data_IF_264897026433
#
_entry.id   IF_264897026433
#
_cell.length_a   1.000
_cell.length_b   1.000
_cell.length_c   1.000
_cell.angle_alpha   90.00
_cell.angle_beta   90.00
_cell.angle_gamma   90.00
#
_symmetry.space_group_name_H-M   'P 1'
#
loop_
_entity.id
_entity.type
_entity.pdbx_description
1 polymer ?
#
# COMPACT_ATOMS: atom_id res chain seq x y z
N UNK A 1 10.80 14.84 19.42
CA UNK A 1 10.35 13.93 19.45
C UNK A 1 10.42 13.13 17.99
N UNK A 2 10.77 11.89 17.81
CA UNK A 2 11.49 11.99 16.10
C UNK A 2 10.74 12.39 15.08
N UNK A 3 10.76 13.29 13.90
CA UNK A 3 9.89 13.50 12.67
C UNK A 3 9.77 12.19 12.45
N UNK A 4 7.93 12.00 12.68
CA UNK A 4 7.20 11.17 11.89
C UNK A 4 7.50 11.27 10.28
N UNK A 5 8.39 11.35 9.78
CA UNK A 5 8.87 11.18 8.44
C UNK A 5 8.01 10.29 7.34
N UNK A 6 6.78 11.10 7.27
CA UNK A 6 5.94 10.63 6.47
C UNK A 6 6.26 10.37 5.12
N UNK A 7 6.72 9.50 4.70
CA UNK A 7 6.86 9.49 2.70
C UNK A 7 5.85 9.71 2.47
N UNK A 8 4.53 10.15 2.46
CA UNK A 8 3.25 10.08 2.23
C UNK A 8 3.07 10.78 1.26
N UNK A 9 4.00 12.45 1.17
CA UNK A 9 3.14 13.02 -0.11
C UNK A 9 3.72 12.46 -2.14
N UNK A 10 3.85 11.53 -1.98
CA UNK A 10 3.94 10.54 -2.96
C UNK A 10 3.68 9.25 -3.06
N UNK A 11 2.71 9.23 -1.91
CA UNK A 11 1.82 7.57 -1.72
C UNK A 11 0.64 8.60 -1.55
N UNK A 12 -0.01 9.90 -0.87
CA UNK A 12 -0.94 10.36 -0.42
C UNK A 12 -2.26 10.10 -1.57
N UNK A 13 -1.77 10.42 -2.97
CA UNK A 13 -2.68 10.28 -4.38
C UNK A 13 -2.89 9.00 -4.39
N UNK A 14 -1.97 8.03 -4.04
CA UNK A 14 -2.03 6.58 -4.52
C UNK A 14 -3.24 6.02 -2.97
N UNK A 15 -2.67 6.37 -1.91
CA UNK A 15 -3.32 6.09 -0.95
C UNK A 15 -5.20 6.47 -0.90
N UNK A 16 -4.92 7.68 -1.28
CA UNK A 16 -6.58 8.56 -1.70
C UNK A 16 -7.17 7.23 -2.70
N UNK A 17 -6.73 6.62 -3.19
CA UNK A 17 -7.55 6.29 -4.23
C UNK A 17 -7.82 4.86 -3.76
N UNK A 18 -6.81 4.31 -3.11
CA UNK A 18 -6.84 2.86 -2.65
C UNK A 18 -8.53 3.11 -1.33
N UNK A 19 -7.85 4.05 -0.73
CA UNK A 19 -9.54 4.11 0.45
C UNK A 19 -10.50 4.15 -0.41
N UNK A 20 -10.91 4.93 -1.23
CA UNK A 20 -11.99 5.62 -2.06
C UNK A 20 -12.31 3.83 -2.93
N UNK A 21 -11.38 3.26 -2.90
CA UNK A 21 -11.75 1.66 -3.69
C UNK A 21 -12.10 0.89 -2.12
N UNK A 22 -12.04 1.37 -1.31
CA UNK A 22 -12.08 0.44 0.32
C UNK A 22 -11.23 0.00 0.66
N UNK A 23 -9.60 -0.31 0.03
CA UNK A 23 -8.68 -0.45 1.23
C UNK A 23 -8.71 0.46 2.60
N UNK A 24 -8.24 -0.16 3.31
CA UNK A 24 -7.90 0.31 5.03
C UNK A 24 -6.60 -0.39 5.41
N UNK A 25 -5.61 0.63 6.46
CA UNK A 25 -4.84 0.57 7.27
C UNK A 25 -3.71 0.63 5.80
N UNK A 26 -3.93 1.44 4.96
CA UNK A 26 -2.36 1.48 4.40
C UNK A 26 -1.01 1.95 5.12
N UNK A 27 -0.02 1.15 4.53
CA UNK A 27 1.15 1.01 5.36
C UNK A 27 2.49 0.90 4.29
N UNK A 28 3.36 1.70 3.99
CA UNK A 28 4.50 1.82 3.18
C UNK A 28 6.02 0.68 3.90
N UNK A 29 5.71 -0.66 3.44
CA UNK A 29 6.53 -2.06 4.11
C UNK A 29 8.00 -1.24 3.46
N UNK A 30 8.07 -0.90 2.19
CA UNK A 30 9.67 -0.45 1.69
C UNK A 30 9.13 0.52 0.70
N UNK A 31 9.63 1.36 0.79
CA UNK A 31 9.36 2.90 -0.17
C UNK A 31 10.59 3.35 -0.72
N UNK A 32 11.95 2.00 -0.78
CA UNK A 32 12.67 1.98 -2.07
C UNK A 32 12.61 1.46 -2.88
N UNK A 33 12.04 0.29 -2.89
CA UNK A 33 11.13 -0.88 -3.55
C UNK A 33 10.26 -0.26 -4.26
N UNK A 34 9.33 0.42 -3.49
CA UNK A 34 8.15 0.52 -3.36
C UNK A 34 6.63 -0.41 -3.03
N UNK A 35 7.04 -1.03 -2.04
CA UNK A 35 6.13 -1.92 -1.66
C UNK A 35 5.45 -1.34 -0.83
N UNK A 36 3.96 -1.48 -0.63
CA UNK A 36 3.19 -0.80 0.43
C UNK A 36 2.23 -2.18 1.00
N UNK A 37 1.75 -2.22 2.11
CA UNK A 37 0.73 -3.35 2.67
C UNK A 37 -0.64 -2.09 2.43
N UNK A 38 -2.00 -2.97 2.50
CA UNK A 38 -3.16 -2.50 2.70
C UNK A 38 -4.04 -3.67 2.78
N UNK A 39 -5.08 -3.44 3.69
CA UNK A 39 -6.59 -4.07 3.73
C UNK A 39 -7.81 -3.91 2.89
N UNK A 40 -7.97 -4.93 2.00
CA UNK A 40 -9.14 -4.98 1.48
C UNK A 40 -10.55 -4.83 2.79
N UNK A 41 -11.18 -4.30 1.86
CA UNK A 41 -12.80 -4.07 2.71
C UNK A 41 -13.31 -5.42 3.27
N UNK A 42 -12.74 -6.49 2.69
CA UNK A 42 -12.97 -7.51 3.27
C UNK A 42 -11.86 -8.56 4.78
N UNK A 43 -10.98 -7.36 4.84
CA UNK A 43 -9.88 -7.70 5.83
C UNK A 43 -9.02 -8.38 5.36
N UNK A 44 -8.69 -8.44 3.91
CA UNK A 44 -7.74 -9.54 3.42
C UNK A 44 -6.73 -8.28 3.43
N UNK A 45 -4.75 -9.07 3.78
CA UNK A 45 -3.81 -8.29 3.05
C UNK A 45 -3.55 -8.21 1.88
N UNK A 46 -2.84 -7.27 1.16
CA UNK A 46 -2.86 -7.32 -0.34
C UNK A 46 -1.40 -5.94 -0.12
N UNK A 47 -0.26 -6.92 -0.86
CA UNK A 47 1.07 -6.09 -1.03
C UNK A 47 0.28 -5.31 -2.22
N UNK A 48 0.95 -4.26 -2.48
CA UNK A 48 1.21 -3.57 -3.40
C UNK A 48 2.53 -2.50 -3.80
N UNK A 49 2.86 -3.71 -4.93
CA UNK A 49 4.03 -2.69 -5.49
C UNK A 49 3.45 -1.68 -6.18
N UNK A 50 3.98 -0.69 -6.07
CA UNK A 50 4.37 0.63 -6.93
C UNK A 50 5.49 0.86 -7.42
N UNK A 51 5.52 1.58 -8.54
CA UNK A 51 6.45 1.86 -9.46
C UNK A 51 7.30 3.08 -9.35
N UNK A 52 8.12 3.60 -8.21
CA UNK A 52 8.43 4.88 -7.64
C UNK A 52 9.08 6.12 -8.86
N UNK A 53 9.14 5.73 -10.20
CA UNK A 53 9.44 6.68 -10.92
C UNK A 53 7.71 6.98 -11.66
N UNK A 54 7.11 5.70 -11.95
CA UNK A 54 5.54 6.54 -12.24
C UNK A 54 4.24 6.71 -11.63
N UNK A 55 4.63 6.02 -10.32
CA UNK A 55 4.08 6.44 -9.35
C UNK A 55 2.63 5.51 -9.49
N UNK A 56 2.46 4.11 -10.18
CA UNK A 56 1.47 3.18 -10.40
C UNK A 56 1.72 1.97 -10.03
N UNK A 57 0.76 1.48 -9.29
CA UNK A 57 0.66 0.38 -8.97
C UNK A 57 0.83 -0.71 -10.05
N UNK A 58 2.36 -1.27 -10.21
CA UNK A 58 2.67 -2.14 -11.17
C UNK A 58 2.67 -4.09 -10.87
N UNK A 59 2.13 -4.18 -9.36
CA UNK A 59 1.50 -5.39 -9.19
C UNK A 59 0.83 -5.43 -7.96
N UNK A 60 -0.22 -5.96 -7.62
CA UNK A 60 -1.15 -6.56 -6.45
C UNK A 60 -0.96 -8.09 -6.30
N UNK A 61 -0.35 -7.98 -4.96
CA UNK A 61 -0.27 -9.89 -4.46
C UNK A 61 -1.18 -9.58 -2.98
N UNK A 62 -2.43 -10.33 -3.12
CA UNK A 62 -3.34 -11.00 -2.08
C UNK A 62 -2.85 -11.77 -1.10
N UNK A 63 -2.88 -11.36 0.10
CA UNK A 63 -1.55 -12.40 0.99
C UNK A 63 -3.05 -12.88 1.72
N UNK A 64 -3.43 -14.33 0.44
CA UNK A 64 -4.11 -15.07 1.50
C UNK A 64 -3.23 -16.01 2.29
N UNK A 65 -3.86 -15.74 3.66
CA UNK A 65 -3.03 -17.49 4.28
C UNK A 65 -4.12 -18.48 3.88
N UNK A 66 -3.50 -19.31 2.71
CA UNK A 66 -4.53 -20.39 2.62
C UNK A 66 -4.08 -21.51 3.63
N UNK A 67 -5.17 -21.29 4.20
CA UNK A 67 -5.41 -22.32 5.26
C UNK A 67 -6.08 -23.71 4.62
N UNK A 68 -4.99 -24.89 4.79
CA UNK A 68 -4.68 -26.22 3.97
C UNK A 68 -6.28 -26.99 3.65
#
# INVERSE_FOLDING_TARGET
MADEEMPSEEYDALAAKLIMNGFTMLHVVDAERGIMSAFDTEGSEVMLHVDPATRQITNMAYVHMTDE
#
